data_IF_839677574417
#
_entry.id   IF_839677574417
#
_cell.length_a   1.000
_cell.length_b   1.000
_cell.length_c   1.000
_cell.angle_alpha   90.00
_cell.angle_beta   90.00
_cell.angle_gamma   90.00
#
_symmetry.space_group_name_H-M   'P 1'
#
loop_
_entity.id
_entity.type
_entity.pdbx_description
1 polymer ?
#
# COMPACT_ATOMS: atom_id res chain seq x y z
N UNK A 1 -2.76 -25.71 -3.63
CA UNK A 1 -4.08 -24.83 -3.88
C UNK A 1 -3.64 -23.46 -5.22
N UNK A 2 -4.26 -23.59 -5.63
CA UNK A 2 -3.66 -21.91 -6.69
C UNK A 2 -4.55 -21.31 -6.45
N UNK A 3 -3.95 -20.12 -5.62
CA UNK A 3 -4.63 -19.11 -5.35
C UNK A 3 -5.11 -18.16 -6.55
N UNK A 4 -6.23 -18.17 -6.71
CA UNK A 4 -6.37 -16.57 -7.81
C UNK A 4 -5.99 -15.31 -7.58
N UNK A 5 -5.02 -15.11 -8.79
CA UNK A 5 -4.54 -13.76 -8.84
C UNK A 5 -5.44 -12.23 -8.25
N UNK A 6 -6.80 -12.41 -8.62
CA UNK A 6 -7.55 -11.30 -8.37
C UNK A 6 -7.68 -11.37 -6.55
N UNK A 7 -7.92 -12.64 -5.99
CA UNK A 7 -7.45 -13.04 -4.63
C UNK A 7 -6.55 -12.14 -4.18
N UNK A 8 -5.37 -12.25 -4.82
CA UNK A 8 -3.85 -11.75 -4.15
C UNK A 8 -4.11 -10.64 -4.49
N UNK A 9 -4.40 -9.82 -5.62
CA UNK A 9 -4.40 -8.45 -5.74
C UNK A 9 -5.34 -7.32 -4.21
N UNK A 10 -6.64 -8.38 -4.36
CA UNK A 10 -7.24 -7.70 -2.95
C UNK A 10 -6.51 -7.76 -1.32
N UNK A 11 -6.29 -8.95 -1.27
CA UNK A 11 -5.23 -8.83 -0.51
C UNK A 11 -4.17 -7.68 -0.20
N UNK A 12 -3.34 -7.62 -1.20
CA UNK A 12 -2.57 -7.22 -1.02
C UNK A 12 -2.79 -5.20 -1.42
N UNK A 13 -3.66 -5.00 -1.85
CA UNK A 13 -4.27 -3.66 -1.64
C UNK A 13 -5.51 -3.99 0.17
N UNK A 14 -5.21 -4.24 0.82
CA UNK A 14 -5.86 -4.49 1.96
C UNK A 14 -4.77 -3.87 3.11
N UNK A 15 -3.42 -4.64 2.62
CA UNK A 15 -2.09 -4.90 3.70
C UNK A 15 -1.68 -3.31 2.94
N UNK A 16 -1.66 -2.67 2.24
CA UNK A 16 -1.30 -1.50 1.92
C UNK A 16 -2.06 -0.27 2.35
N UNK A 17 -3.14 -0.59 2.51
CA UNK A 17 -4.18 0.36 2.69
C UNK A 17 -3.54 0.45 4.62
N UNK A 18 -3.37 -1.24 5.30
CA UNK A 18 -3.13 -1.11 6.43
C UNK A 18 -1.81 -0.39 6.68
N UNK A 19 -0.45 -0.72 6.40
CA UNK A 19 0.30 0.16 5.91
C UNK A 19 0.56 1.39 5.94
N UNK A 20 -0.41 2.21 5.43
CA UNK A 20 -0.59 3.77 5.22
C UNK A 20 -1.41 4.16 6.40
N UNK A 21 -2.42 3.25 6.98
CA UNK A 21 -2.60 4.04 8.14
C UNK A 21 -1.51 3.86 9.21
N UNK A 22 -1.03 2.57 9.47
CA UNK A 22 0.07 2.59 10.60
C UNK A 22 1.28 3.55 10.59
N UNK A 23 1.41 3.77 9.04
CA UNK A 23 2.52 4.96 8.76
C UNK A 23 1.94 6.35 9.31
N UNK A 24 1.18 6.39 9.04
CA UNK A 24 -0.31 7.83 9.41
C UNK A 24 0.13 8.40 10.97
N UNK A 25 -0.52 6.76 11.70
CA UNK A 25 -0.58 7.00 13.05
C UNK A 25 1.05 7.32 13.64
N UNK A 26 2.31 6.68 13.14
CA UNK A 26 3.27 7.05 13.32
C UNK A 26 3.90 8.09 13.34
N UNK A 27 3.38 8.94 12.38
CA UNK A 27 4.19 10.20 11.99
C UNK A 27 3.06 11.27 13.57
N UNK A 28 1.95 10.77 13.28
CA UNK A 28 0.98 11.42 14.78
C UNK A 28 2.02 11.30 15.61
N UNK A 29 2.76 10.51 16.43
CA UNK A 29 3.39 10.02 17.56
C UNK A 29 4.73 10.84 17.71
N UNK A 30 5.58 11.30 18.63
CA UNK A 30 6.37 11.69 19.36
C UNK A 30 7.76 10.90 19.01
N UNK A 31 8.26 10.53 17.63
CA UNK A 31 9.05 10.21 17.60
C UNK A 31 10.31 11.00 17.24
N UNK A 32 11.48 10.17 17.04
CA UNK A 32 12.99 10.82 16.74
C UNK A 32 12.64 11.44 14.93
N UNK A 33 13.30 12.70 14.72
CA UNK A 33 13.27 12.95 13.30
C UNK A 33 13.58 11.90 11.88
N UNK A 34 14.37 11.17 12.33
CA UNK A 34 14.92 10.00 11.39
C UNK A 34 14.19 9.03 11.38
N UNK A 35 13.01 8.31 12.64
CA UNK A 35 11.99 7.64 12.00
C UNK A 35 11.12 8.05 11.33
N UNK A 36 10.68 10.10 11.62
CA UNK A 36 9.17 10.44 10.92
C UNK A 36 10.13 10.78 9.12
N UNK A 37 11.33 10.96 9.09
CA UNK A 37 11.41 11.04 7.77
C UNK A 37 11.17 9.42 7.07
N UNK A 38 11.91 8.01 7.68
CA UNK A 38 11.71 7.23 7.04
C UNK A 38 9.94 6.57 7.04
N UNK A 39 9.64 7.22 8.01
CA UNK A 39 8.13 6.98 7.84
C UNK A 39 6.96 7.39 6.64
N UNK A 40 7.57 8.61 6.68
CA UNK A 40 7.32 9.37 5.63
C UNK A 40 7.71 8.92 4.02
N UNK A 41 8.61 8.65 3.89
CA UNK A 41 9.66 7.71 2.80
C UNK A 41 7.75 6.55 2.31
N UNK A 42 8.25 5.78 3.70
CA UNK A 42 7.68 4.71 3.27
C UNK A 42 5.92 4.80 2.78
N UNK A 43 5.82 5.89 3.66
CA UNK A 43 4.19 6.53 3.06
C UNK A 43 3.45 6.69 1.72
N UNK A 44 4.37 7.32 0.91
CA UNK A 44 4.95 7.81 -0.13
C UNK A 44 4.83 6.37 -0.94
N UNK A 45 5.76 5.47 -0.41
CA UNK A 45 6.16 4.52 -1.23
C UNK A 45 5.05 3.42 -1.54
N UNK A 46 3.79 3.58 0.07
CA UNK A 46 2.97 2.36 -0.43
C UNK A 46 1.87 2.74 -1.03
N UNK A 47 1.69 4.50 -1.02
CA UNK A 47 0.51 5.13 -1.84
C UNK A 47 1.21 4.86 -3.01
N UNK A 48 2.11 4.95 -3.74
CA UNK A 48 2.46 4.61 -4.72
C UNK A 48 1.97 3.29 -5.39
N UNK A 49 2.56 2.07 -4.79
CA UNK A 49 2.47 1.28 -4.89
C UNK A 49 1.18 0.56 -4.80
N UNK A 50 0.19 0.87 -3.94
CA UNK A 50 -1.44 1.19 -3.35
C UNK A 50 -2.01 1.18 -5.35
N UNK A 51 -1.75 2.51 -5.79
CA UNK A 51 -1.98 3.35 -7.08
C UNK A 51 -1.56 2.30 -8.48
N UNK A 52 -0.06 1.86 -8.25
CA UNK A 52 0.19 0.91 -9.31
C UNK A 52 -0.90 -0.11 -9.36
N UNK A 53 -1.01 -1.26 -7.78
CA UNK A 53 -1.90 -2.22 -7.79
C UNK A 53 -3.08 -2.02 -8.79
N UNK A 54 -3.63 -0.94 -8.26
CA UNK A 54 -4.85 -0.42 -8.85
C UNK A 54 -5.36 -0.45 -9.92
N UNK A 55 -4.18 0.38 -11.37
CA UNK A 55 -3.95 0.21 -12.51
C UNK A 55 -3.57 -1.05 -12.84
N UNK A 56 -2.66 -1.85 -12.20
CA UNK A 56 -2.79 -3.11 -13.21
C UNK A 56 -3.97 -4.07 -13.61
N UNK A 57 -4.59 -3.46 -11.92
CA UNK A 57 -6.23 -4.59 -11.63
C UNK A 57 -7.26 -4.14 -12.89
N UNK A 58 -6.79 -2.94 -13.21
CA UNK A 58 -8.14 -2.02 -14.13
C UNK A 58 -7.22 -2.37 -15.77
N UNK A 59 -6.01 -2.33 -15.72
CA UNK A 59 -5.90 -2.61 -17.02
C UNK A 59 -5.87 -4.58 -17.31
N UNK A 60 -6.11 -5.44 -16.28
CA UNK A 60 -6.71 -7.03 -16.52
C UNK A 60 -8.08 -7.12 -17.00
N UNK A 61 -8.91 -5.98 -16.17
CA UNK A 61 -10.45 -5.56 -16.56
C UNK A 61 -11.07 -5.87 -17.61
N UNK A 62 -9.61 -4.85 -18.23
CA UNK A 62 -10.14 -4.41 -19.98
C UNK A 62 -10.08 -5.19 -20.85
N UNK A 63 -9.10 -6.55 -20.36
CA UNK A 63 -8.64 -7.44 -21.41
C UNK A 63 -9.19 -8.24 -21.36
N UNK A 64 -10.50 -8.66 -20.52
CA UNK A 64 -11.38 -9.67 -20.81
C UNK A 64 -12.71 -9.10 -20.86
#
# INVERSE_FOLDING_TARGET
MKLNPKIILTILSFTYIGFIITNIMTLSFNFQLGVKANTFISLISDIFFLFYLWLKENKNAKIH
#
